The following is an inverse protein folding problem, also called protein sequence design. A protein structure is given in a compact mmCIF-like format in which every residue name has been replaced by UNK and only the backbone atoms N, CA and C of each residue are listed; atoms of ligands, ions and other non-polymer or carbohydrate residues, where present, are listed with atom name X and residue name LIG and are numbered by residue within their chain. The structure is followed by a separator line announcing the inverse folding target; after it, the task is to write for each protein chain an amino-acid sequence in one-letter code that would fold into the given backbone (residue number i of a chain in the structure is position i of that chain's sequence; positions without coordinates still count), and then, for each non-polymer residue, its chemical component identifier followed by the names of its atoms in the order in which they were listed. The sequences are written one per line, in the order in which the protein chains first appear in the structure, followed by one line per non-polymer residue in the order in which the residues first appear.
data_IF_126297448721
#
_entry.id   IF_126297448721
#
_cell.length_a   1.000
_cell.length_b   1.000
_cell.length_c   1.000
_cell.angle_alpha   90.00
_cell.angle_beta   90.00
_cell.angle_gamma   90.00
#
_symmetry.space_group_name_H-M   'P 1'
#
loop_
_entity.id
_entity.type
_entity.pdbx_description
1 polymer ?
#
# COMPACT_ATOMS: atom_id res chain seq x y z
N UNK A 1 -22.35 -6.78 2.89
CA UNK A 1 -21.41 -5.87 3.99
C UNK A 1 -22.35 -4.30 3.83
N UNK A 2 -22.42 -4.18 2.24
CA UNK A 2 -22.98 -2.61 1.85
C UNK A 2 -23.76 -1.91 2.58
N UNK A 3 -25.04 -3.54 2.40
CA UNK A 3 -26.48 -3.11 2.94
C UNK A 3 -26.63 -3.21 4.57
N UNK A 4 -25.26 -3.66 5.21
CA UNK A 4 -24.98 -3.31 6.26
C UNK A 4 -24.43 -1.79 7.21
N UNK A 5 -24.22 -0.84 5.98
CA UNK A 5 -23.16 0.15 6.56
C UNK A 5 -21.81 0.21 6.58
N UNK A 6 -21.21 -0.91 6.11
CA UNK A 6 -19.71 -0.50 5.93
C UNK A 6 -18.85 0.39 5.55
N UNK A 7 -18.54 1.45 5.61
CA UNK A 7 -17.80 2.89 5.16
C UNK A 7 -16.23 2.69 4.51
N UNK A 8 -15.95 1.40 5.11
CA UNK A 8 -13.97 0.88 4.79
C UNK A 8 -14.29 -0.37 4.51
N UNK A 9 -13.39 -1.03 3.62
CA UNK A 9 -12.77 -2.40 3.77
C UNK A 9 -11.22 -2.22 3.36
N UNK A 10 -10.18 -2.94 4.24
CA UNK A 10 -9.08 -3.07 4.32
C UNK A 10 -8.51 -4.60 4.29
N UNK A 11 -7.69 -5.11 2.94
CA UNK A 11 -7.32 -6.68 2.52
C UNK A 11 -5.88 -6.50 3.81
N UNK A 12 -6.26 -7.33 4.81
CA UNK A 12 -5.28 -8.01 5.67
C UNK A 12 -4.54 -9.20 4.80
N UNK A 13 -5.35 -9.66 4.52
CA UNK A 13 -4.98 -11.28 3.69
C UNK A 13 -4.27 -11.06 2.09
N UNK A 14 -3.61 -11.74 1.53
CA UNK A 14 -3.69 -11.35 -0.01
C UNK A 14 -4.76 -11.64 -0.88
N UNK A 15 -5.29 -10.53 -1.53
CA UNK A 15 -6.45 -11.09 -2.56
C UNK A 15 -7.34 -11.73 -1.62
N UNK A 16 -8.05 -11.25 -0.25
CA UNK A 16 -9.34 -12.11 -0.30
C UNK A 16 -10.73 -11.80 -0.68
N UNK A 17 -10.66 -10.33 -1.73
CA UNK A 17 -11.89 -9.84 -2.19
C UNK A 17 -11.81 -10.56 -3.60
N UNK A 18 -12.79 -10.85 -4.38
CA UNK A 18 -13.36 -11.09 -5.91
C UNK A 18 -13.13 -9.64 -6.62
N UNK A 19 -12.56 -9.80 -7.88
CA UNK A 19 -12.55 -8.44 -8.35
C UNK A 19 -14.17 -8.04 -8.35
N UNK A 20 -15.16 -8.62 -8.17
CA UNK A 20 -16.73 -8.35 -8.30
C UNK A 20 -17.19 -7.45 -6.95
N UNK A 21 -16.62 -8.26 -5.72
CA UNK A 21 -16.58 -7.22 -4.82
C UNK A 21 -15.83 -6.20 -4.39
N UNK A 22 -15.00 -6.24 -5.16
CA UNK A 22 -14.34 -4.56 -5.40
C UNK A 22 -15.13 -4.05 -6.46
N UNK A 23 -15.77 -4.10 -7.24
CA UNK A 23 -16.30 -3.23 -8.23
C UNK A 23 -17.79 -2.66 -7.18
N UNK A 24 -18.10 -3.86 -6.61
CA UNK A 24 -19.55 -3.33 -5.35
C UNK A 24 -18.64 -2.12 -4.85
N UNK A 25 -18.36 -2.69 -3.50
CA UNK A 25 -16.95 -1.62 -2.57
C UNK A 25 -17.13 -0.44 -3.69
N UNK A 26 -16.34 -0.48 -4.61
CA UNK A 26 -16.30 1.51 -5.47
C UNK A 26 -17.55 1.95 -5.86
N UNK A 27 -18.14 1.10 -6.28
CA UNK A 27 -19.97 1.63 -7.04
C UNK A 27 -20.81 1.97 -5.37
N UNK A 28 -20.39 1.84 -4.28
CA UNK A 28 -21.10 1.77 -3.09
C UNK A 28 -20.68 2.90 -2.54
N UNK A 29 -19.25 3.67 -2.91
CA UNK A 29 -18.54 4.64 -1.96
C UNK A 29 -18.00 3.97 -0.48
N UNK A 30 -18.07 2.99 -0.68
CA UNK A 30 -16.99 2.11 0.16
C UNK A 30 -15.54 2.30 -0.01
N UNK A 31 -15.11 2.53 1.16
CA UNK A 31 -13.74 2.94 1.13
C UNK A 31 -13.02 1.73 0.94
N UNK A 32 -12.01 1.53 -0.43
CA UNK A 32 -11.17 0.01 -0.11
C UNK A 32 -9.97 0.08 -0.33
N UNK A 33 -8.88 -0.40 0.45
CA UNK A 33 -7.46 -0.63 0.92
C UNK A 33 -7.11 -1.90 0.68
N UNK A 34 -6.23 -1.60 -0.78
CA UNK A 34 -5.84 -2.92 -1.52
C UNK A 34 -4.76 -3.91 -0.28
N UNK A 35 -5.15 -5.47 -0.36
CA UNK A 35 -3.85 -6.20 0.13
C UNK A 35 -2.63 -5.24 0.08
N UNK A 36 -2.23 -4.98 -1.21
CA UNK A 36 -0.64 -4.90 -1.97
C UNK A 36 0.07 -3.73 -0.89
N UNK A 37 -1.08 -2.79 -0.54
CA UNK A 37 -1.05 -1.50 0.15
C UNK A 37 -1.34 -1.79 1.76
N UNK A 38 -2.14 -2.44 2.28
CA UNK A 38 -2.61 -2.13 3.65
C UNK A 38 -2.08 -3.51 4.09
N UNK A 39 -1.47 -4.78 4.27
CA UNK A 39 -0.70 -5.81 4.27
C UNK A 39 1.03 -5.80 4.24
N UNK A 40 1.27 -4.58 3.42
CA UNK A 40 2.73 -4.59 3.11
C UNK A 40 3.58 -4.00 4.29
N UNK A 41 2.95 -3.70 5.80
CA UNK A 41 3.50 -3.90 7.13
C UNK A 41 4.40 -4.67 7.56
N UNK A 42 4.04 -6.02 6.80
CA UNK A 42 4.94 -6.96 7.06
C UNK A 42 6.74 -7.30 6.49
N UNK A 43 6.21 -6.76 5.22
CA UNK A 43 7.48 -6.84 4.11
C UNK A 43 8.29 -5.45 4.71
N UNK A 44 7.60 -4.48 5.38
CA UNK A 44 8.22 -2.90 5.50
C UNK A 44 9.25 -3.37 6.88
N UNK A 45 8.52 -4.03 7.71
CA UNK A 45 8.89 -4.86 9.36
C UNK A 45 10.38 -5.28 8.34
N UNK A 46 10.20 -6.40 7.74
CA UNK A 46 11.22 -6.73 7.06
C UNK A 46 12.74 -6.53 6.74
N UNK A 47 12.13 -5.58 5.72
CA UNK A 47 13.42 -3.95 5.78
C UNK A 47 13.95 -3.36 6.91
N UNK A 48 13.31 -3.40 7.55
CA UNK A 48 13.36 -2.62 8.88
C UNK A 48 14.54 -3.22 9.60
N UNK A 49 14.08 -4.70 10.08
CA UNK A 49 15.34 -6.04 9.90
C UNK A 49 16.44 -6.16 9.65
N UNK A 50 17.12 -5.75 8.43
CA UNK A 50 17.64 -5.76 6.99
C UNK A 50 18.67 -4.53 7.55
N UNK A 51 18.31 -3.16 7.79
CA UNK A 51 18.52 -2.26 8.37
C UNK A 51 19.26 -2.67 9.63
N UNK A 52 18.65 -2.87 10.29
CA UNK A 52 19.18 -3.28 12.32
C UNK A 52 20.47 -4.07 11.63
N UNK A 53 20.21 -5.28 10.91
CA UNK A 53 21.59 -6.08 10.78
C UNK A 53 22.81 -5.78 9.96
N UNK A 54 22.20 -4.53 9.35
CA UNK A 54 23.73 -4.28 8.37
C UNK A 54 24.34 -2.99 9.22
N UNK A 55 23.62 -2.49 10.25
CA UNK A 55 23.77 -1.74 11.22
C UNK A 55 24.23 -1.97 12.24
N UNK A 56 24.25 -3.14 12.54
CA UNK A 56 24.19 -4.21 13.87
C UNK A 56 23.85 -3.63 15.56
N UNK A 57 23.24 -3.18 15.37
CA UNK A 57 22.31 -2.88 16.75
C UNK A 57 20.90 -3.27 16.17
N UNK A 58 20.14 -2.87 17.28
CA UNK A 58 18.28 -3.54 17.74
C UNK A 58 17.85 -2.16 18.47
N UNK A 59 16.72 -1.94 17.12
CA UNK A 59 15.96 -0.62 17.58
C UNK A 59 14.54 -1.42 19.16
N UNK A 60 14.32 -0.36 19.51
CA UNK A 60 13.40 -0.50 20.62
C UNK A 60 11.99 -0.79 19.75
N UNK A 61 11.17 -1.42 20.22
CA UNK A 61 9.96 -1.74 19.87
C UNK A 61 8.87 -0.73 19.48
N UNK A 62 9.25 0.51 20.08
CA UNK A 62 8.65 1.98 20.03
C UNK A 62 9.38 2.41 18.76
N UNK A 63 10.49 2.50 18.49
CA UNK A 63 11.57 2.80 17.46
C UNK A 63 10.77 2.24 15.86
N UNK A 64 10.59 0.75 15.93
CA UNK A 64 10.41 -0.12 14.99
C UNK A 64 8.49 0.36 14.17
N UNK A 65 7.75 0.70 15.55
CA UNK A 65 6.72 0.88 15.43
C UNK A 65 6.58 2.50 14.84
N UNK A 66 6.75 3.63 14.97
CA UNK A 66 7.05 4.73 14.76
C UNK A 66 7.45 4.86 13.38
N UNK A 67 8.77 3.85 13.08
CA UNK A 67 9.21 3.35 11.54
C UNK A 67 7.86 3.01 10.82
N UNK A 68 7.22 2.21 10.97
CA UNK A 68 6.11 1.13 10.62
C UNK A 68 5.23 1.95 10.13
N UNK A 69 4.88 2.97 11.44
CA UNK A 69 3.43 4.16 11.03
C UNK A 69 3.96 4.82 9.84
N UNK A 70 4.91 5.66 9.79
CA UNK A 70 5.56 6.26 8.94
C UNK A 70 5.32 6.02 8.00
N UNK A 71 6.02 4.17 6.79
CA UNK A 71 6.08 3.20 5.99
C UNK A 71 4.34 3.67 5.52
N UNK A 72 3.36 3.23 6.64
CA UNK A 72 2.39 3.25 6.13
C UNK A 72 1.44 4.44 5.69
N UNK A 73 1.64 5.50 5.95
CA UNK A 73 1.46 6.49 6.16
C UNK A 73 1.76 7.36 4.42
N UNK A 74 3.01 6.36 4.21
CA UNK A 74 3.72 7.13 3.08
C UNK A 74 3.33 6.45 1.68
N UNK A 75 2.57 4.88 2.31
CA UNK A 75 2.02 4.22 1.22
C UNK A 75 0.74 4.56 0.66
N UNK A 76 -0.19 4.70 1.69
CA UNK A 76 -1.50 5.69 1.63
C UNK A 76 -1.30 6.90 0.88
N UNK A 77 -0.09 7.54 1.52
CA UNK A 77 -0.01 9.17 0.56
C UNK A 77 0.18 8.52 -0.76
N UNK A 78 1.08 8.21 -1.48
CA UNK A 78 1.27 7.61 -2.66
C UNK A 78 0.46 6.81 -4.12
N UNK A 79 -0.02 6.18 -2.81
CA UNK A 79 -1.39 5.50 -3.97
C UNK A 79 -2.68 6.58 -3.78
N UNK A 80 -2.82 7.46 -3.08
CA UNK A 80 -3.89 8.42 -3.09
C UNK A 80 -3.38 9.56 -3.81
N UNK A 81 -2.11 9.50 -3.99
CA UNK A 81 -1.63 10.91 -4.95
C UNK A 81 -1.61 10.85 -7.07
N UNK A 82 -1.21 9.63 -6.54
CA UNK A 82 -0.93 8.50 -7.63
C UNK A 82 -2.55 9.02 -8.69
N UNK A 83 -3.53 8.17 -7.42
CA UNK A 83 -4.82 7.23 -7.75
C UNK A 83 -5.53 9.36 -8.41
N UNK A 84 -5.58 10.49 -7.61
CA UNK A 84 -5.43 12.01 -8.30
C UNK A 84 -4.68 12.22 -9.28
N UNK A 85 -3.73 11.85 -9.53
CA UNK A 85 -2.96 12.46 -10.88
C UNK A 85 -2.92 11.56 -11.97
N UNK A 86 -3.65 10.37 -11.92
CA UNK A 86 -4.50 9.83 -13.23
C UNK A 86 -5.81 9.88 -13.33
N UNK A 87 -6.51 11.18 -12.76
CA UNK A 87 -8.01 11.43 -12.61
C UNK A 87 -9.17 10.01 -12.07
N UNK A 88 -8.46 9.44 -11.21
CA UNK A 88 -8.74 8.29 -10.23
C UNK A 88 -9.28 8.86 -8.78
N UNK A 89 -9.55 9.66 -8.92
CA UNK A 89 -9.27 10.10 -7.21
C UNK A 89 -10.35 9.13 -6.30
N UNK A 90 -9.53 8.95 -5.24
CA UNK A 90 -10.25 7.91 -3.75
C UNK A 90 -9.78 6.42 -4.77
N UNK A 91 -9.77 6.08 -5.56
CA UNK A 91 -9.34 4.51 -6.68
C UNK A 91 -7.80 3.96 -5.91
N UNK A 92 -7.58 3.66 -4.40
CA UNK A 92 -6.63 3.00 -4.03
C UNK A 92 -6.47 1.85 -4.53
N UNK A 93 -6.91 1.01 -5.59
CA UNK A 93 -6.39 0.06 -6.26
C UNK A 93 -5.52 0.32 -7.59
N UNK A 94 -6.03 1.33 -8.13
CA UNK A 94 -5.56 1.90 -9.26
C UNK A 94 -4.16 2.82 -8.37
N UNK A 95 -4.05 3.42 -7.32
CA UNK A 95 -3.49 4.33 -7.10
C UNK A 95 -2.10 3.61 -6.19
N UNK A 96 -2.63 2.51 -5.92
CA UNK A 96 -1.34 1.65 -5.59
C UNK A 96 -0.47 0.77 -6.41
N UNK A 97 -1.13 0.63 -7.77
CA UNK A 97 -0.81 -0.20 -8.64
C UNK A 97 0.30 0.82 -9.32
N UNK A 98 -0.38 2.14 -9.98
CA UNK A 98 0.80 3.20 -10.10
C UNK A 98 1.43 3.75 -9.68
N UNK A 99 1.68 3.90 -8.21
CA UNK A 99 2.73 4.12 -7.27
C UNK A 99 3.27 2.92 -7.28
N UNK A 100 3.67 1.71 -7.18
CA UNK A 100 4.26 0.68 -7.54
C UNK A 100 4.94 0.70 -8.59
N UNK A 101 4.24 0.60 -9.85
CA UNK A 101 4.72 0.52 -11.21
C UNK A 101 5.52 1.30 -11.62
N UNK A 102 5.44 2.73 -11.30
CA UNK A 102 6.34 3.81 -11.80
C UNK A 102 7.66 4.09 -10.84
N UNK A 103 7.75 3.75 -9.92
CA UNK A 103 9.09 3.35 -9.19
C UNK A 103 9.44 2.34 -9.51
N UNK A 104 9.55 1.04 -10.27
CA UNK A 104 10.04 0.08 -10.87
C UNK A 104 10.17 0.35 -12.41
N UNK A 105 9.25 1.33 -13.05
CA UNK A 105 9.72 1.25 -14.35
C UNK A 105 10.47 2.59 -14.83
N UNK A 106 10.75 3.95 -13.47
CA UNK A 106 11.49 4.64 -13.55
C UNK A 106 13.02 3.89 -13.20
N UNK A 107 13.21 3.17 -12.11
CA UNK A 107 14.27 2.67 -12.21
C UNK A 107 15.03 1.97 -12.91
N UNK A 108 13.98 0.99 -13.32
CA UNK A 108 14.58 -0.02 -14.58
C UNK A 108 14.55 1.19 -15.74
N UNK A 109 14.45 2.08 -16.74
CA UNK A 109 14.96 3.49 -17.10
C UNK A 109 16.12 3.52 -16.87
N UNK A 110 16.64 3.79 -15.89
CA UNK A 110 17.56 4.92 -15.22
C UNK A 110 19.04 4.01 -14.82
N UNK A 111 18.63 2.54 -15.25
CA UNK A 111 19.63 0.82 -14.88
C UNK A 111 19.81 1.01 -16.34
N UNK A 112 19.16 1.42 -17.83
CA UNK A 112 19.24 1.04 -18.80
C UNK A 112 19.10 0.04 -19.28
N UNK A 113 19.66 -0.74 -20.76
CA UNK A 113 19.69 -1.90 -21.11
C UNK A 113 21.12 -2.21 -21.18
N UNK A 114 21.64 -3.22 -20.22
CA UNK A 114 23.15 -3.74 -19.88
C UNK A 114 23.29 -4.76 -21.78
#
# INVERSE_FOLDING_TARGET
LVNNGVICVSEGANMPSTPEAIDIFQSNNVLFGPGKAANAGGVAVSGLEMSQNSLRLSWTREEVDQKLHNIMKSIHKAAKEAAEAYGMPGNYVAGANIAGFIKVADAMLDQGIA
#
